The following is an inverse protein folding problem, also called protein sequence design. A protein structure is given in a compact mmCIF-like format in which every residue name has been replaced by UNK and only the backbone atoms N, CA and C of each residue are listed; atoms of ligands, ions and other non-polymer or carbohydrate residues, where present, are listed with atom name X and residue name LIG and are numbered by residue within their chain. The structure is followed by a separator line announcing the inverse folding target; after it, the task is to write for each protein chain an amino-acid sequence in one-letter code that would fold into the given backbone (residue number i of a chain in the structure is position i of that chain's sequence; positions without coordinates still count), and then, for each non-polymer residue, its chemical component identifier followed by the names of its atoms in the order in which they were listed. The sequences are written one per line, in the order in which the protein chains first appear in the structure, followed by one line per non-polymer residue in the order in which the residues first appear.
data_IF_934349041972
#
_entry.id   IF_934349041972
#
_cell.length_a   1.000
_cell.length_b   1.000
_cell.length_c   1.000
_cell.angle_alpha   90.00
_cell.angle_beta   90.00
_cell.angle_gamma   90.00
#
_symmetry.space_group_name_H-M   'P 1'
#
loop_
_entity.id
_entity.type
_entity.pdbx_description
1 polymer ?
#
# COMPACT_ATOMS: atom_id res chain seq x y z
N UNK A 1 -4.53 6.47 -31.64
CA UNK A 1 -6.21 7.34 -31.67
C UNK A 1 -6.18 7.67 -30.35
N UNK A 2 -6.31 9.13 -30.48
CA UNK A 2 -6.41 10.27 -29.57
C UNK A 2 -8.01 10.25 -28.83
N UNK A 3 -8.11 9.13 -27.95
CA UNK A 3 -9.05 9.87 -26.95
C UNK A 3 -8.84 8.73 -25.95
N UNK A 4 -8.54 8.74 -24.97
CA UNK A 4 -8.85 8.92 -23.58
C UNK A 4 -7.60 9.18 -22.95
N UNK A 5 -8.86 9.95 -21.94
CA UNK A 5 -8.03 11.30 -20.89
C UNK A 5 -8.36 10.03 -20.10
N UNK A 6 -7.60 9.15 -20.20
CA UNK A 6 -7.43 7.88 -18.94
C UNK A 6 -7.05 8.86 -17.66
N UNK A 7 -7.65 9.06 -17.06
CA UNK A 7 -7.33 10.00 -15.53
C UNK A 7 -7.00 8.90 -14.69
N UNK A 8 -5.58 9.70 -14.80
CA UNK A 8 -4.29 8.96 -14.02
C UNK A 8 -4.85 8.44 -12.65
N UNK A 9 -5.78 9.07 -11.91
CA UNK A 9 -6.42 8.57 -10.86
C UNK A 9 -7.79 8.00 -10.86
N UNK A 10 -8.58 7.56 -11.77
CA UNK A 10 -9.51 6.46 -12.20
C UNK A 10 -8.95 5.08 -12.08
N UNK A 11 -7.61 5.03 -12.67
CA UNK A 11 -6.99 3.69 -12.61
C UNK A 11 -6.60 3.51 -11.54
N UNK A 12 -5.69 4.93 -11.00
CA UNK A 12 -4.84 4.30 -9.36
C UNK A 12 -5.89 4.14 -8.42
N UNK A 13 -6.79 4.71 -8.82
CA UNK A 13 -8.44 4.44 -7.77
C UNK A 13 -8.38 2.79 -7.38
N UNK A 14 -8.45 2.89 -8.32
CA UNK A 14 -9.25 0.52 -8.28
C UNK A 14 -8.28 0.16 -8.22
N UNK A 15 -6.56 0.19 -8.34
CA UNK A 15 -5.43 -0.46 -8.02
C UNK A 15 -5.54 -0.10 -6.16
N UNK A 16 -5.44 0.88 -5.74
CA UNK A 16 -5.71 1.65 -4.38
C UNK A 16 -7.00 0.45 -3.96
N UNK A 17 -8.11 0.81 -4.40
CA UNK A 17 -9.39 -0.22 -3.66
C UNK A 17 -9.02 -1.81 -3.71
N UNK A 18 -8.43 -1.95 -4.32
CA UNK A 18 -7.95 -3.61 -4.28
C UNK A 18 -6.89 -3.92 -2.94
N UNK A 19 -5.62 -2.92 -3.27
CA UNK A 19 -4.72 -2.49 -1.89
C UNK A 19 -5.26 -2.41 -0.90
N UNK A 20 -6.10 -1.84 -0.71
CA UNK A 20 -6.82 -1.66 0.59
C UNK A 20 -7.59 -2.41 1.44
N UNK A 21 -8.78 -3.60 -0.26
CA UNK A 21 -9.47 -4.61 0.22
C UNK A 21 -8.51 -5.89 0.78
N UNK A 22 -7.23 -6.21 0.51
CA UNK A 22 -6.16 -6.76 0.76
C UNK A 22 -5.64 -6.35 2.76
N UNK A 23 -4.95 -5.22 2.53
CA UNK A 23 -4.88 -4.90 4.04
C UNK A 23 -6.18 -4.99 4.80
N UNK A 24 -7.37 -4.82 4.64
CA UNK A 24 -8.41 -4.58 5.06
C UNK A 24 -8.39 -6.82 5.95
N UNK A 25 -7.96 -7.51 4.90
CA UNK A 25 -8.64 -8.79 4.95
C UNK A 25 -7.28 -9.59 4.99
N UNK A 26 -6.66 -8.85 5.65
CA UNK A 26 -5.24 -9.51 6.83
C UNK A 26 -4.64 -10.24 5.43
N UNK A 27 -4.54 -10.18 3.98
CA UNK A 27 -4.27 -10.96 2.93
C UNK A 27 -2.91 -10.98 3.11
N UNK A 28 -1.91 -11.99 3.03
CA UNK A 28 -0.64 -12.61 2.93
C UNK A 28 -0.10 -11.77 1.77
N UNK A 29 0.89 -10.60 1.78
CA UNK A 29 1.33 -10.49 1.10
C UNK A 29 3.25 -10.61 0.79
N UNK A 30 3.89 -10.77 -0.27
CA UNK A 30 5.02 -11.53 -0.44
C UNK A 30 5.56 -10.40 -0.17
N UNK A 31 7.66 -10.27 -0.39
CA UNK A 31 8.45 -9.46 0.08
C UNK A 31 8.34 -8.43 -0.34
N UNK A 32 8.03 -8.21 -2.10
CA UNK A 32 8.01 -7.29 -2.76
C UNK A 32 6.30 -6.43 -2.40
N UNK A 33 5.47 -6.87 -2.58
CA UNK A 33 4.23 -6.68 -2.51
C UNK A 33 4.91 -5.56 -1.02
N UNK A 34 5.06 -6.25 0.26
CA UNK A 34 5.26 -5.73 1.94
C UNK A 34 5.95 -4.32 1.39
N UNK A 35 7.10 -4.40 0.97
CA UNK A 35 7.72 -3.26 0.07
C UNK A 35 7.28 -2.09 -0.47
N UNK A 36 6.80 -2.37 -1.94
CA UNK A 36 6.26 -1.54 -2.51
C UNK A 36 4.93 -0.98 -1.56
N UNK A 37 4.04 -1.04 -0.84
CA UNK A 37 2.62 -1.26 -0.05
C UNK A 37 3.47 0.01 0.86
N UNK A 38 4.33 -0.54 1.61
CA UNK A 38 4.98 0.53 3.02
C UNK A 38 5.76 1.98 2.38
N UNK A 39 6.02 1.70 1.20
CA UNK A 39 6.62 2.85 0.70
C UNK A 39 6.11 3.66 0.20
N UNK A 40 4.91 3.61 -0.53
CA UNK A 40 3.47 3.80 -0.93
C UNK A 40 2.62 4.56 -0.26
N UNK A 41 2.51 4.05 0.92
CA UNK A 41 1.39 4.82 2.27
C UNK A 41 2.58 5.56 2.43
N UNK A 42 3.61 5.36 2.89
CA UNK A 42 4.74 6.49 3.51
C UNK A 42 4.80 8.19 2.95
N UNK A 43 5.02 7.57 1.81
CA UNK A 43 5.13 8.31 0.62
C UNK A 43 3.87 9.80 0.08
N UNK A 44 2.71 8.94 0.38
CA UNK A 44 1.74 9.64 0.19
C UNK A 44 1.11 10.08 1.62
N UNK A 45 1.32 9.53 2.58
CA UNK A 45 1.15 9.99 4.26
C UNK A 45 2.13 11.55 4.08
N UNK A 46 3.39 10.79 4.15
CA UNK A 46 4.44 12.28 3.86
C UNK A 46 3.88 13.31 2.93
N UNK A 47 3.27 13.26 1.70
CA UNK A 47 3.10 13.99 0.88
C UNK A 47 1.58 14.90 1.49
N UNK A 48 0.90 14.12 2.55
CA UNK A 48 -0.34 14.63 2.94
C UNK A 48 -0.03 15.30 4.40
N UNK A 49 1.35 14.92 5.51
CA UNK A 49 1.73 15.75 6.32
C UNK A 49 2.51 17.10 5.61
N UNK A 50 3.36 17.09 4.37
CA UNK A 50 3.94 18.65 3.57
C UNK A 50 2.65 19.43 3.44
N UNK A 51 1.92 19.35 2.65
CA UNK A 51 0.64 20.50 2.85
C UNK A 51 -0.21 20.18 3.70
N UNK A 52 0.11 20.08 5.15
CA UNK A 52 -0.28 20.18 6.27
C UNK A 52 -2.15 19.66 6.06
N UNK A 53 -2.51 18.58 5.58
CA UNK A 53 -3.66 17.88 5.52
C UNK A 53 -3.65 16.71 6.72
N UNK A 54 -2.34 16.60 7.16
CA UNK A 54 -2.37 15.86 8.66
C UNK A 54 -1.31 16.54 9.31
N UNK A 55 -1.06 16.54 10.58
CA UNK A 55 -0.41 16.86 11.38
C UNK A 55 1.14 16.03 11.59
N UNK A 56 0.59 14.68 11.08
CA UNK A 56 1.42 14.16 11.29
C UNK A 56 1.00 12.46 11.20
N UNK A 57 1.88 11.28 11.40
CA UNK A 57 1.38 9.64 11.26
C UNK A 57 2.91 9.15 11.85
N UNK A 58 2.16 7.42 12.50
CA UNK A 58 3.05 7.03 13.05
C UNK A 58 3.88 6.16 11.42
N UNK A 59 4.71 6.21 11.13
CA UNK A 59 5.63 5.19 10.59
C UNK A 59 6.05 3.75 10.97
N UNK A 60 6.21 3.99 12.59
CA UNK A 60 6.49 2.85 13.05
C UNK A 60 5.99 1.69 13.04
N UNK A 61 4.34 2.77 12.98
CA UNK A 61 2.52 1.72 13.22
C UNK A 61 2.77 1.82 12.02
N UNK A 62 3.13 2.04 10.38
CA UNK A 62 2.94 1.64 9.12
C UNK A 62 3.65 0.75 9.19
N UNK A 63 4.81 0.71 9.33
CA UNK A 63 5.93 -0.72 8.89
C UNK A 63 5.23 -1.81 9.90
N UNK A 64 5.08 -1.77 10.59
CA UNK A 64 4.82 -2.96 11.54
C UNK A 64 3.39 -3.73 10.97
N UNK A 65 2.48 -2.99 10.61
CA UNK A 65 1.42 -3.15 9.68
C UNK A 65 1.50 -4.04 8.74
N UNK A 66 2.73 -3.32 7.76
CA UNK A 66 3.06 -4.05 6.35
C UNK A 66 3.81 -5.27 7.34
N UNK A 67 4.12 -5.48 8.00
CA UNK A 67 5.57 -6.73 8.25
C UNK A 67 4.49 -7.70 9.08
N UNK A 68 3.70 -7.44 9.29
CA UNK A 68 2.21 -8.32 10.19
C UNK A 68 2.18 -9.28 8.82
N UNK A 69 1.50 -8.64 7.59
CA UNK A 69 1.25 -9.07 6.61
C UNK A 69 1.99 -10.05 5.70
N UNK A 70 3.39 -9.88 5.56
CA UNK A 70 4.30 -10.37 5.24
C UNK A 70 4.07 -12.14 5.27
N UNK A 71 3.69 -12.59 4.35
CA UNK A 71 3.50 -14.38 4.09
C UNK A 71 5.12 -15.16 4.66
N UNK A 72 4.61 -16.02 5.43
CA UNK A 72 5.74 -17.25 6.05
C UNK A 72 5.82 -17.39 4.82
N UNK A 73 6.60 -17.81 4.19
CA UNK A 73 6.67 -19.38 3.44
C UNK A 73 6.71 -20.64 4.19
N UNK A 74 5.55 -20.74 4.03
CA UNK A 74 5.36 -22.53 4.55
C UNK A 74 6.31 -22.58 3.88
N UNK A 75 7.16 -23.33 4.95
CA UNK A 75 8.39 -24.49 4.30
C UNK A 75 7.43 -25.90 3.78
N UNK A 76 7.42 -25.56 2.37
CA UNK A 76 7.59 -27.43 1.76
C UNK A 76 8.20 -28.41 1.77
N UNK A 77 8.60 -28.67 3.20
CA UNK A 77 8.86 -29.99 3.47
C UNK A 77 7.76 -30.35 3.61
N UNK A 78 7.81 -31.33 2.22
CA UNK A 78 7.22 -32.72 1.72
C UNK A 78 7.88 -33.80 0.81
#
# INVERSE_FOLDING_TARGET
MSNMSYCRFTNTRADLDDCLEALRNDEGLNDFEVRAGRNMFMEFLDFCRDYDIISGYDSERMTDLFDSLRKKEEDDDA
#
